data_IF_340161366915
#
_entry.id   IF_340161366915
#
_cell.length_a   1.000
_cell.length_b   1.000
_cell.length_c   1.000
_cell.angle_alpha   90.00
_cell.angle_beta   90.00
_cell.angle_gamma   90.00
#
_symmetry.space_group_name_H-M   'P 1'
#
loop_
_entity.id
_entity.type
_entity.pdbx_description
1 polymer ?
#
# COMPACT_ATOMS: atom_id res chain seq x y z
N UNK A 1 44.51 66.91 65.80
CA UNK A 1 43.42 67.44 64.80
C UNK A 1 43.74 65.91 64.54
N UNK A 2 42.55 65.29 64.91
CA UNK A 2 41.57 64.01 64.90
C UNK A 2 41.13 63.67 63.55
N UNK A 3 41.16 63.00 62.40
CA UNK A 3 40.85 62.97 61.51
C UNK A 3 40.14 61.53 61.07
N UNK A 4 38.56 61.87 61.63
CA UNK A 4 37.75 60.75 61.38
C UNK A 4 37.51 60.03 60.29
N UNK A 5 37.93 58.35 60.20
CA UNK A 5 37.51 57.35 59.29
C UNK A 5 36.48 57.65 58.64
N UNK A 6 36.17 57.64 57.26
CA UNK A 6 35.17 57.94 56.40
C UNK A 6 34.55 56.32 56.40
N UNK A 7 33.45 56.43 56.64
CA UNK A 7 32.69 55.05 56.60
C UNK A 7 31.71 54.91 55.41
N UNK A 8 31.68 53.73 54.43
CA UNK A 8 31.39 53.41 53.02
C UNK A 8 30.34 53.06 53.57
N UNK A 9 29.10 54.11 52.59
CA UNK A 9 27.82 52.95 52.48
C UNK A 9 27.81 52.00 51.93
N UNK A 10 26.70 51.05 52.43
CA UNK A 10 26.89 49.75 51.92
C UNK A 10 25.70 49.81 50.63
N UNK A 11 26.55 49.06 49.43
CA UNK A 11 25.56 49.14 48.24
C UNK A 11 24.70 48.28 48.30
N UNK A 12 23.29 48.76 47.50
CA UNK A 12 22.20 47.87 47.77
C UNK A 12 22.42 46.46 46.79
N UNK A 13 22.14 45.37 47.43
CA UNK A 13 22.26 43.98 46.34
C UNK A 13 21.28 44.46 45.38
N UNK A 14 21.84 43.52 44.04
CA UNK A 14 21.17 43.81 42.92
C UNK A 14 19.90 42.91 42.89
N UNK A 15 18.60 44.21 42.38
CA UNK A 15 17.29 43.14 42.47
C UNK A 15 17.40 42.15 41.33
N UNK A 16 17.03 40.71 42.09
CA UNK A 16 16.68 39.92 41.56
C UNK A 16 15.45 39.94 41.00
N UNK A 17 15.95 39.86 39.37
CA UNK A 17 14.41 39.63 38.38
C UNK A 17 14.17 37.91 38.56
N UNK A 18 13.78 37.52 39.85
CA UNK A 18 13.43 37.16 39.28
C UNK A 18 11.59 36.48 38.61
N UNK A 19 12.35 35.71 38.08
CA UNK A 19 11.45 35.25 36.86
C UNK A 19 9.99 34.41 37.74
N UNK A 20 8.70 34.81 38.28
CA UNK A 20 7.81 33.94 38.66
C UNK A 20 7.67 33.05 38.33
N UNK A 21 7.30 31.43 38.68
CA UNK A 21 7.26 29.99 38.18
C UNK A 21 5.78 30.49 37.17
N UNK A 22 4.98 31.09 38.03
CA UNK A 22 4.16 31.73 37.40
C UNK A 22 3.71 32.22 36.14
N UNK A 23 4.77 33.17 35.94
CA UNK A 23 5.25 34.27 34.93
C UNK A 23 5.91 33.04 33.86
N UNK A 24 6.54 31.99 33.59
CA UNK A 24 6.98 30.89 32.97
C UNK A 24 5.55 30.08 32.42
N UNK A 25 4.70 29.92 33.33
CA UNK A 25 4.28 29.11 32.98
C UNK A 25 3.03 29.71 31.93
N UNK A 26 2.54 31.27 32.47
CA UNK A 26 1.74 31.82 31.30
C UNK A 26 3.02 32.30 29.78
N UNK A 27 4.01 32.70 30.44
CA UNK A 27 4.96 32.98 28.70
C UNK A 27 4.87 31.76 27.93
N UNK A 28 5.02 30.21 28.23
CA UNK A 28 5.36 29.50 27.62
C UNK A 28 4.29 28.19 27.43
N UNK A 29 4.25 27.76 28.61
CA UNK A 29 3.24 26.93 28.48
C UNK A 29 1.86 26.73 28.07
N UNK A 30 1.10 28.24 28.14
CA UNK A 30 0.14 28.16 27.76
C UNK A 30 0.21 28.70 25.94
N UNK A 31 0.74 28.97 25.63
CA UNK A 31 1.08 29.48 23.71
C UNK A 31 1.12 28.39 23.46
N UNK A 32 2.56 27.24 23.85
CA UNK A 32 2.56 26.21 23.75
C UNK A 32 1.25 25.02 23.28
N UNK A 33 0.56 24.70 24.15
CA UNK A 33 -0.80 24.41 24.17
C UNK A 33 -1.87 24.82 23.49
N UNK A 34 -1.71 26.07 22.95
CA UNK A 34 -2.69 26.74 22.11
C UNK A 34 -2.11 26.68 20.86
N UNK A 35 -0.76 26.57 20.75
CA UNK A 35 -0.51 26.11 19.34
C UNK A 35 -0.59 24.43 18.95
N UNK A 36 -0.24 23.56 20.12
CA UNK A 36 -0.39 22.37 19.77
C UNK A 36 -2.41 21.89 19.74
N UNK A 37 -2.87 22.92 20.09
CA UNK A 37 -4.41 22.85 20.28
C UNK A 37 -4.89 23.11 18.47
N UNK A 38 -4.57 23.97 18.44
CA UNK A 38 -4.95 25.05 16.90
C UNK A 38 -3.79 23.98 16.19
N UNK A 39 -2.76 23.73 15.80
CA UNK A 39 -2.21 22.62 15.00
C UNK A 39 -2.70 21.29 15.13
N UNK A 40 -3.37 20.62 15.81
CA UNK A 40 -4.40 19.55 16.50
C UNK A 40 -5.73 19.84 15.61
N UNK A 41 -5.96 21.29 16.16
CA UNK A 41 -7.39 21.37 15.18
C UNK A 41 -7.46 21.28 13.89
N UNK A 42 -6.07 21.97 13.18
CA UNK A 42 -6.21 22.59 11.84
C UNK A 42 -5.26 20.90 11.00
N UNK A 43 -5.03 19.90 11.91
CA UNK A 43 -4.70 18.97 11.35
C UNK A 43 -5.90 18.33 11.36
N UNK A 44 -6.73 17.97 12.59
CA UNK A 44 -8.45 17.06 12.51
C UNK A 44 -9.24 17.91 11.21
N UNK A 45 -9.09 19.54 11.14
CA UNK A 45 -9.78 19.87 9.87
C UNK A 45 -9.34 20.33 8.71
N UNK A 46 -8.02 20.04 8.46
CA UNK A 46 -7.56 19.45 7.12
C UNK A 46 -7.39 17.91 6.74
N UNK A 47 -7.96 17.33 7.67
CA UNK A 47 -8.50 16.08 7.05
C UNK A 47 -10.02 16.41 6.54
N UNK A 48 -9.77 16.09 5.09
CA UNK A 48 -11.15 16.25 4.60
C UNK A 48 -12.60 15.52 5.50
N UNK A 49 -13.19 16.43 5.69
CA UNK A 49 -14.61 15.60 6.63
C UNK A 49 -14.96 14.73 5.67
N UNK A 50 -14.86 14.41 4.13
CA UNK A 50 -15.11 13.39 3.05
C UNK A 50 -13.96 13.02 2.62
N UNK A 51 -12.98 11.97 3.03
CA UNK A 51 -12.47 11.42 1.82
C UNK A 51 -12.71 10.52 0.83
N UNK A 52 -14.25 10.44 0.58
CA UNK A 52 -14.96 10.26 -0.22
C UNK A 52 -15.23 11.21 -1.60
N UNK A 53 -14.75 12.77 -1.59
CA UNK A 53 -14.29 13.40 -2.36
C UNK A 53 -13.77 12.63 -3.60
N UNK A 54 -14.44 11.70 -4.20
CA UNK A 54 -14.35 10.93 -5.36
C UNK A 54 -13.81 11.95 -6.62
N UNK A 55 -13.67 13.07 -6.98
CA UNK A 55 -12.69 13.67 -7.31
C UNK A 55 -11.11 13.22 -7.39
N UNK A 56 -11.20 13.92 -5.71
CA UNK A 56 -9.83 13.91 -5.44
C UNK A 56 -9.31 12.15 -5.25
N UNK A 57 -10.16 11.70 -5.05
CA UNK A 57 -9.29 9.69 -5.36
C UNK A 57 -9.46 9.35 -6.33
N UNK A 58 -9.93 9.97 -7.60
CA UNK A 58 -9.70 9.80 -9.18
C UNK A 58 -8.64 10.68 -9.20
N UNK A 59 -8.34 11.71 -9.12
CA UNK A 59 -6.98 12.66 -9.36
C UNK A 59 -5.82 12.16 -9.02
N UNK A 60 -6.20 11.05 -7.49
CA UNK A 60 -5.05 10.48 -7.50
C UNK A 60 -4.43 9.12 -7.74
N UNK A 61 -6.13 8.41 -8.84
CA UNK A 61 -6.10 7.17 -9.90
C UNK A 61 -5.27 7.59 -10.44
N UNK A 62 -5.82 8.55 -11.51
CA UNK A 62 -5.46 8.87 -12.69
C UNK A 62 -3.85 9.28 -12.88
N UNK A 63 -3.08 9.45 -11.60
CA UNK A 63 -1.74 9.27 -11.70
C UNK A 63 -1.04 7.74 -11.67
N UNK A 64 -1.81 6.80 -11.63
CA UNK A 64 -1.78 5.80 -10.92
C UNK A 64 -2.31 4.78 -11.66
N UNK A 65 -3.63 5.23 -11.98
CA UNK A 65 -4.37 4.13 -13.17
C UNK A 65 -4.49 5.02 -14.45
N UNK A 66 -3.77 4.01 -15.66
CA UNK A 66 -3.90 4.60 -16.68
C UNK A 66 -4.75 3.39 -17.74
N UNK A 67 -5.09 3.59 -19.21
CA UNK A 67 -5.24 2.62 -20.12
C UNK A 67 -4.09 1.24 -19.76
N UNK A 68 -4.42 0.30 -19.14
CA UNK A 68 -3.52 -0.85 -19.15
C UNK A 68 -4.02 -1.90 -19.97
N UNK A 69 -4.65 -1.66 -21.10
CA UNK A 69 -4.56 -2.27 -22.09
C UNK A 69 -3.82 -2.95 -22.81
N UNK A 70 -3.03 -1.91 -23.07
CA UNK A 70 -2.24 -2.06 -24.10
C UNK A 70 -0.58 -1.66 -23.16
N UNK A 71 0.82 -2.54 -23.10
CA UNK A 71 2.01 -1.67 -23.11
C UNK A 71 2.38 -0.59 -23.38
N UNK A 72 2.78 0.34 -22.57
CA UNK A 72 3.58 2.02 -22.49
C UNK A 72 4.26 1.81 -23.76
N UNK A 73 4.16 2.81 -24.82
CA UNK A 73 4.96 2.90 -25.83
C UNK A 73 6.77 3.80 -25.28
N UNK A 74 6.91 3.59 -24.15
CA UNK A 74 7.79 3.44 -23.59
C UNK A 74 8.88 2.00 -23.54
N UNK A 75 8.17 1.20 -23.73
CA UNK A 75 8.99 -0.61 -24.11
C UNK A 75 8.44 -0.83 -24.86
N UNK A 76 9.37 -1.82 -25.42
CA UNK A 76 8.98 -2.81 -26.80
C UNK A 76 8.29 -4.10 -26.17
N UNK A 77 7.17 -4.25 -27.08
CA UNK A 77 6.75 -6.38 -27.18
C UNK A 77 6.30 -6.54 -28.34
N UNK A 78 7.03 -7.06 -28.40
CA UNK A 78 7.48 -8.07 -29.67
C UNK A 78 6.79 -9.09 -30.35
N UNK A 79 6.60 -9.75 -28.46
CA UNK A 79 5.98 -10.92 -29.14
C UNK A 79 4.11 -10.63 -28.35
N UNK A 80 3.70 -9.81 -28.02
CA UNK A 80 1.73 -9.35 -27.33
C UNK A 80 1.47 -9.89 -26.64
N UNK A 81 3.37 -9.81 -25.23
CA UNK A 81 2.39 -10.57 -24.26
C UNK A 81 2.00 -9.34 -22.82
N UNK A 82 2.17 -8.12 -23.14
CA UNK A 82 2.04 -6.83 -22.40
C UNK A 82 3.44 -6.67 -21.80
N UNK A 83 4.31 -7.28 -22.09
CA UNK A 83 5.73 -6.90 -20.51
C UNK A 83 6.49 -6.24 -21.37
N UNK A 84 7.38 -5.36 -21.28
CA UNK A 84 8.20 -5.25 -21.81
C UNK A 84 9.91 -6.18 -22.00
N UNK A 85 9.49 -6.17 -23.39
CA UNK A 85 10.93 -7.00 -23.96
C UNK A 85 12.13 -6.48 -23.16
N UNK A 86 13.49 -7.58 -22.98
CA UNK A 86 14.48 -7.14 -22.40
C UNK A 86 15.51 -6.23 -23.88
N UNK A 87 16.22 -4.58 -23.10
CA UNK A 87 16.71 -4.07 -24.49
C UNK A 87 17.76 -5.23 -25.60
N UNK A 88 17.57 -4.82 -26.61
CA UNK A 88 18.74 -5.33 -27.55
C UNK A 88 19.79 -4.58 -27.71
N UNK A 89 19.94 -3.52 -27.01
CA UNK A 89 20.82 -2.27 -27.12
C UNK A 89 21.37 -2.71 -25.29
N UNK A 90 22.46 -3.17 -25.91
CA UNK A 90 23.52 -3.75 -24.38
C UNK A 90 23.92 -2.26 -23.85
N UNK A 91 23.71 -1.53 -23.83
CA UNK A 91 24.36 0.12 -23.43
C UNK A 91 23.12 0.46 -22.37
N UNK A 92 21.48 -0.07 -22.58
CA UNK A 92 20.55 -0.01 -21.56
C UNK A 92 20.13 -1.02 -20.69
N UNK A 93 21.33 -2.68 -20.91
CA UNK A 93 21.07 -3.53 -19.58
C UNK A 93 22.29 -3.39 -18.44
N UNK A 94 22.04 -3.42 -17.44
CA UNK A 94 22.08 -3.58 -16.15
C UNK A 94 22.35 -4.64 -15.71
N UNK A 95 24.01 -4.74 -15.07
CA UNK A 95 24.20 -5.82 -14.13
C UNK A 95 25.09 -5.17 -12.62
N UNK A 96 23.60 -5.06 -11.97
CA UNK A 96 23.89 -4.50 -10.51
C UNK A 96 24.88 -5.28 -9.26
N UNK A 97 25.31 -4.61 -9.29
CA UNK A 97 26.92 -5.38 -7.65
C UNK A 97 25.91 -6.21 -6.93
N UNK A 98 24.89 -5.34 -6.21
CA UNK A 98 23.99 -5.94 -5.52
C UNK A 98 22.77 -6.41 -6.12
N UNK A 99 21.67 -7.21 -5.83
CA UNK A 99 20.43 -7.05 -5.85
C UNK A 99 19.49 -6.34 -5.07
N UNK A 100 18.99 -5.38 -5.23
CA UNK A 100 18.11 -4.94 -4.34
C UNK A 100 16.48 -5.40 -4.53
N UNK A 101 15.93 -5.84 -3.30
CA UNK A 101 14.62 -6.94 -3.42
C UNK A 101 13.63 -6.15 -2.48
N UNK A 102 12.44 -5.82 -3.13
CA UNK A 102 10.88 -5.39 -1.53
C UNK A 102 10.13 -6.38 -2.41
N UNK A 103 8.92 -7.02 -0.79
CA UNK A 103 7.69 -7.73 -1.03
C UNK A 103 7.13 -6.37 -1.12
N UNK A 104 5.68 -6.28 -1.34
CA UNK A 104 4.35 -5.70 -1.07
C UNK A 104 4.83 -4.77 -0.35
N UNK A 105 4.60 -3.57 -0.64
CA UNK A 105 4.96 -2.47 0.37
C UNK A 105 3.74 -2.15 1.10
N UNK A 106 4.43 -2.22 2.71
CA UNK A 106 3.39 -2.55 3.84
C UNK A 106 4.14 -1.70 5.02
N UNK A 107 2.57 -1.48 5.73
CA UNK A 107 3.65 -1.70 7.34
C UNK A 107 4.14 -2.46 7.45
N UNK A 108 4.28 -4.07 7.36
CA UNK A 108 4.81 -5.10 7.77
C UNK A 108 5.64 -5.15 7.41
N UNK A 109 6.49 -4.35 6.60
CA UNK A 109 8.15 -4.53 5.65
C UNK A 109 9.07 -4.81 6.15
N UNK A 110 8.55 -5.10 7.34
CA UNK A 110 10.25 -6.10 8.29
C UNK A 110 9.92 -6.87 8.25
N UNK A 111 8.72 -7.76 9.04
CA UNK A 111 8.52 -8.91 9.45
C UNK A 111 8.63 -9.71 7.36
N UNK A 112 8.23 -8.99 6.48
CA UNK A 112 8.18 -9.26 5.05
C UNK A 112 9.37 -9.86 4.85
N UNK A 113 10.50 -8.87 5.01
CA UNK A 113 12.02 -8.97 4.99
C UNK A 113 12.67 -10.68 5.95
N UNK A 114 11.87 -10.60 7.12
CA UNK A 114 12.28 -11.84 7.88
C UNK A 114 11.55 -12.81 7.40
N UNK A 115 10.49 -12.94 6.38
CA UNK A 115 9.82 -14.20 5.91
C UNK A 115 10.49 -14.48 4.76
N UNK A 116 11.12 -13.68 3.62
CA UNK A 116 11.40 -13.75 2.45
C UNK A 116 13.21 -13.95 2.53
N UNK A 117 13.31 -14.17 3.68
CA UNK A 117 14.73 -14.40 3.39
C UNK A 117 15.73 -15.26 3.34
N UNK A 118 14.94 -16.77 3.24
CA UNK A 118 15.46 -18.15 2.54
C UNK A 118 15.19 -17.84 1.04
N UNK A 119 14.72 -16.84 0.57
CA UNK A 119 14.50 -16.67 -0.66
C UNK A 119 15.40 -15.83 -1.77
N UNK A 120 16.22 -14.44 -0.36
CA UNK A 120 17.03 -14.03 -0.79
C UNK A 120 18.12 -14.90 -0.74
N UNK A 121 18.02 -15.73 -0.07
CA UNK A 121 19.40 -16.66 -0.28
C UNK A 121 19.49 -17.81 -1.25
N UNK A 122 18.07 -18.31 -1.68
CA UNK A 122 18.52 -19.20 -2.68
C UNK A 122 18.73 -18.17 -4.10
N UNK A 123 18.14 -16.18 -4.02
CA UNK A 123 19.10 -15.67 -5.41
C UNK A 123 20.26 -15.68 -5.17
N UNK A 124 20.87 -15.07 -3.96
CA UNK A 124 21.97 -14.84 -3.89
C UNK A 124 23.14 -15.86 -4.43
N UNK A 125 22.80 -17.02 -4.07
CA UNK A 125 23.06 -18.58 -4.17
C UNK A 125 23.24 -19.04 -5.42
N UNK A 126 22.05 -18.43 -6.12
CA UNK A 126 21.49 -18.70 -8.05
C UNK A 126 22.60 -17.74 -8.89
N UNK A 127 22.61 -16.36 -8.11
CA UNK A 127 23.17 -15.68 -9.22
C UNK A 127 24.64 -15.13 -8.56
N UNK A 128 24.87 -15.26 -7.23
CA UNK A 128 26.58 -15.16 -6.71
C UNK A 128 26.32 -14.03 -6.89
N UNK A 129 25.52 -12.94 -6.80
CA UNK A 129 25.41 -11.41 -6.08
C UNK A 129 24.58 -11.36 -4.81
N UNK A 130 25.17 -10.35 -3.80
CA UNK A 130 24.63 -9.93 -2.54
C UNK A 130 23.08 -9.72 -2.79
N UNK A 131 22.36 -9.52 -1.92
CA UNK A 131 20.95 -9.62 -1.99
C UNK A 131 20.42 -8.56 -0.85
N UNK A 132 19.92 -7.58 -0.97
CA UNK A 132 19.33 -7.00 0.28
C UNK A 132 18.01 -6.47 0.01
N UNK A 133 17.70 -6.36 1.46
CA UNK A 133 15.75 -5.99 1.35
C UNK A 133 15.95 -4.69 1.43
N UNK A 134 14.89 -3.67 0.85
CA UNK A 134 14.46 -2.79 0.90
C UNK A 134 13.20 -2.42 1.58
N UNK A 135 12.81 -1.81 2.74
CA UNK A 135 12.42 -2.08 3.84
C UNK A 135 11.21 -0.56 2.92
N UNK A 136 10.08 -0.85 2.29
CA UNK A 136 8.95 0.43 2.09
C UNK A 136 7.74 0.22 2.51
N UNK A 137 7.29 1.06 3.25
CA UNK A 137 5.97 0.88 3.64
C UNK A 137 4.98 1.90 2.59
N UNK A 138 5.54 2.58 1.72
CA UNK A 138 4.46 3.29 0.69
C UNK A 138 3.79 2.80 -0.77
N UNK A 139 3.11 1.95 -1.69
CA UNK A 139 3.50 1.39 -2.67
C UNK A 139 3.50 2.64 -3.61
N UNK A 140 3.66 3.73 -3.68
CA UNK A 140 4.25 4.79 -4.66
C UNK A 140 5.73 4.70 -4.66
N UNK A 141 6.36 4.74 -3.88
CA UNK A 141 7.60 4.88 -3.32
C UNK A 141 8.17 3.47 -3.92
N UNK A 142 7.43 2.42 -3.83
CA UNK A 142 8.19 1.18 -4.15
C UNK A 142 8.17 1.50 -5.76
N UNK A 143 6.90 2.01 -6.37
CA UNK A 143 7.12 2.17 -7.68
C UNK A 143 8.47 3.30 -8.24
N UNK A 144 8.93 4.08 -7.35
CA UNK A 144 9.54 5.17 -8.04
C UNK A 144 10.60 4.23 -7.39
N UNK A 145 11.18 3.66 -6.49
CA UNK A 145 12.31 2.88 -6.20
C UNK A 145 12.94 1.60 -7.61
N UNK A 146 11.36 1.29 -8.24
CA UNK A 146 11.36 0.62 -9.14
C UNK A 146 11.88 1.14 -10.63
N UNK A 147 11.46 1.99 -10.93
CA UNK A 147 11.61 3.00 -11.96
C UNK A 147 12.71 3.33 -12.33
N UNK A 148 13.32 3.87 -10.53
CA UNK A 148 14.84 4.31 -10.66
C UNK A 148 16.16 3.33 -10.89
N UNK A 149 15.60 2.02 -11.09
CA UNK A 149 17.00 1.38 -10.44
C UNK A 149 17.51 0.71 -9.09
N UNK A 150 16.62 1.19 -8.20
CA UNK A 150 16.86 1.31 -6.45
C UNK A 150 16.15 -0.11 -5.97
N UNK A 151 15.31 -0.80 -6.63
CA UNK A 151 14.78 -2.09 -7.31
C UNK A 151 14.98 -2.27 -8.01
N UNK A 152 15.39 -4.25 -8.14
CA UNK A 152 15.86 -5.11 -9.51
C UNK A 152 14.87 -6.61 -9.37
N UNK A 153 14.54 -6.50 -7.90
CA UNK A 153 13.08 -7.60 -7.96
C UNK A 153 12.74 -7.24 -7.17
N UNK A 154 11.17 -7.39 -7.34
CA UNK A 154 10.11 -6.85 -6.54
C UNK A 154 8.91 -8.03 -6.43
N UNK A 155 7.94 -8.15 -5.49
CA UNK A 155 6.65 -8.23 -5.85
C UNK A 155 5.47 -6.98 -5.05
N UNK A 156 4.68 -6.94 -6.13
CA UNK A 156 3.37 -5.90 -6.22
C UNK A 156 2.51 -6.63 -5.97
N UNK A 157 1.40 -5.78 -5.13
CA UNK A 157 0.51 -5.95 -4.97
C UNK A 157 -0.59 -6.46 -6.01
N UNK A 158 -1.92 -6.72 -6.39
CA UNK A 158 -2.30 -7.38 -7.21
C UNK A 158 -3.19 -6.16 -7.94
N UNK A 159 -3.41 -5.64 -7.61
CA UNK A 159 -3.43 -4.08 -8.03
C UNK A 159 -2.73 -3.00 -8.15
N UNK A 160 -1.51 -3.13 -8.13
CA UNK A 160 -0.14 -2.80 -8.63
C UNK A 160 0.58 -3.10 -9.36
N UNK A 161 0.14 -4.45 -10.27
CA UNK A 161 1.03 -4.73 -10.86
C UNK A 161 0.61 -4.03 -12.26
N UNK A 162 -0.20 -3.75 -13.08
CA UNK A 162 -0.40 -3.23 -14.32
C UNK A 162 0.03 -1.75 -14.18
N UNK A 163 0.45 -0.81 -13.18
CA UNK A 163 0.74 0.19 -13.24
C UNK A 163 2.50 0.22 -13.32
N UNK A 164 2.94 -0.99 -12.53
CA UNK A 164 4.53 -1.57 -11.81
C UNK A 164 4.84 -1.83 -13.84
N UNK A 165 4.04 -2.49 -14.54
CA UNK A 165 4.14 -3.62 -15.98
C UNK A 165 4.54 -1.55 -16.25
N UNK A 166 3.43 -1.42 -16.57
CA UNK A 166 3.28 -0.08 -17.67
C UNK A 166 4.69 1.36 -17.16
N UNK A 167 4.96 1.35 -16.37
CA UNK A 167 5.45 2.93 -15.49
C UNK A 167 6.95 2.43 -15.32
N UNK A 168 7.63 1.25 -14.96
CA UNK A 168 8.88 0.53 -14.71
C UNK A 168 9.32 -0.26 -15.27
N UNK A 169 8.66 -0.68 -16.44
CA UNK A 169 8.67 -2.19 -17.05
C UNK A 169 9.56 -3.53 -15.99
N UNK A 170 8.31 -3.20 -15.04
CA UNK A 170 8.48 -4.94 -13.82
C UNK A 170 8.13 -5.85 -14.97
N UNK A 171 8.38 -6.71 -14.74
CA UNK A 171 8.14 -8.00 -15.42
C UNK A 171 7.56 -9.17 -14.59
N UNK A 172 6.65 -8.93 -14.58
CA UNK A 172 6.26 -10.37 -13.42
C UNK A 172 6.22 -12.00 -13.89
N UNK A 173 6.86 -12.28 -12.96
CA UNK A 173 7.09 -13.60 -13.40
C UNK A 173 6.51 -14.86 -12.50
N UNK A 174 6.03 -15.35 -11.31
CA UNK A 174 5.74 -16.01 -10.92
C UNK A 174 4.89 -15.31 -9.75
N UNK A 175 3.93 -16.54 -9.22
CA UNK A 175 2.87 -16.13 -8.07
C UNK A 175 3.17 -17.17 -7.09
N UNK A 176 3.20 -16.79 -5.49
CA UNK A 176 2.85 -17.85 -4.72
C UNK A 176 1.66 -19.15 -4.49
N UNK A 177 1.89 -20.02 -4.55
CA UNK A 177 1.24 -21.33 -4.47
C UNK A 177 0.85 -21.48 -2.73
N UNK A 178 -0.91 -20.94 -2.74
CA UNK A 178 -1.15 -21.01 -1.37
C UNK A 178 -1.02 -22.72 -0.67
N UNK A 179 -1.06 -23.16 -0.04
CA UNK A 179 -1.37 -24.43 0.49
C UNK A 179 -2.88 -25.15 0.28
N UNK A 180 -3.80 -25.74 -0.26
CA UNK A 180 -4.95 -25.96 0.16
C UNK A 180 -5.83 -24.77 -0.37
N UNK A 181 -5.79 -23.68 -1.19
CA UNK A 181 -6.65 -23.12 -1.81
C UNK A 181 -6.75 -23.35 -3.17
N UNK A 182 -7.86 -23.23 -4.00
CA UNK A 182 -7.76 -22.38 -5.24
C UNK A 182 -6.80 -21.26 -5.64
N UNK A 183 -6.20 -21.38 -6.44
CA UNK A 183 -4.86 -20.18 -7.36
C UNK A 183 -5.41 -19.22 -7.19
N UNK A 184 -5.36 -18.21 -6.31
CA UNK A 184 -5.67 -16.78 -5.96
C UNK A 184 -6.70 -16.66 -4.71
N UNK A 185 -7.20 -15.84 -4.78
CA UNK A 185 -8.48 -14.78 -3.65
C UNK A 185 -9.22 -13.83 -4.23
N UNK A 186 -10.38 -14.10 -3.46
CA UNK A 186 -11.33 -13.05 -4.07
C UNK A 186 -11.49 -11.95 -3.09
N UNK A 187 -12.33 -11.52 -3.50
CA UNK A 187 -12.84 -9.69 -2.89
C UNK A 187 -13.38 -10.02 -2.11
N UNK A 188 -13.64 -9.78 -0.84
CA UNK A 188 -15.08 -10.01 -0.11
C UNK A 188 -15.21 -8.58 0.51
N UNK A 189 -17.12 -8.23 0.88
CA UNK A 189 -17.68 -7.37 1.41
C UNK A 189 -17.46 -8.40 3.00
N UNK A 190 -17.20 -7.68 4.03
CA UNK A 190 -17.46 -8.24 5.45
C UNK A 190 -17.82 -7.03 6.21
N UNK A 191 -19.12 -7.28 7.54
CA UNK A 191 -19.51 -6.49 8.17
C UNK A 191 -19.73 -7.15 9.55
N UNK A 192 -19.69 -6.42 10.44
CA UNK A 192 -19.81 -6.36 11.91
C UNK A 192 -20.57 -8.00 12.25
N UNK A 193 -20.29 -8.71 13.29
CA UNK A 193 -22.00 -9.61 13.51
C UNK A 193 -23.06 -9.43 13.51
N UNK A 194 -23.53 -8.08 14.12
CA UNK A 194 -24.47 -8.04 14.53
C UNK A 194 -25.20 -6.90 13.64
N UNK A 195 -24.33 -6.71 12.58
CA UNK A 195 -24.42 -5.83 11.74
C UNK A 195 -26.03 -5.99 10.50
N UNK A 196 -26.90 -4.76 10.97
CA UNK A 196 -28.10 -4.86 10.41
C UNK A 196 -28.20 -4.61 8.66
N UNK A 197 -26.95 -4.69 7.88
CA UNK A 197 -26.12 -5.16 6.67
C UNK A 197 -25.92 -6.62 5.90
N UNK A 198 -26.95 -6.45 5.31
CA UNK A 198 -26.90 -7.90 4.54
C UNK A 198 -26.88 -8.46 3.42
N UNK A 199 -26.58 -7.44 2.49
CA UNK A 199 -26.38 -7.73 1.03
C UNK A 199 -25.40 -5.95 0.41
N UNK A 200 -24.94 -6.33 -0.66
CA UNK A 200 -24.14 -5.24 -0.80
C UNK A 200 -24.91 -4.00 -1.30
N UNK A 201 -26.31 -4.31 -1.82
CA UNK A 201 -27.20 -3.06 -1.77
C UNK A 201 -27.39 -1.98 -0.47
N UNK A 202 -27.60 -2.39 1.04
CA UNK A 202 -27.42 -2.63 1.54
C UNK A 202 -26.66 -1.34 2.18
N UNK A 203 -25.29 -1.44 1.60
CA UNK A 203 -24.50 -0.16 1.68
C UNK A 203 -24.54 1.13 1.20
N UNK A 204 -25.85 1.33 0.72
CA UNK A 204 -26.79 2.65 0.51
C UNK A 204 -26.57 3.37 1.75
N UNK A 205 -26.24 4.48 1.56
CA UNK A 205 -26.24 5.81 3.02
C UNK A 205 -25.21 5.27 4.08
N UNK A 206 -24.29 4.15 4.04
CA UNK A 206 -23.56 3.57 4.73
C UNK A 206 -21.93 4.02 4.40
N UNK A 207 -20.91 3.89 5.06
CA UNK A 207 -19.86 4.23 5.18
C UNK A 207 -18.91 2.55 5.00
N UNK A 208 -18.39 2.38 3.47
CA UNK A 208 -17.56 1.53 3.43
C UNK A 208 -15.99 1.80 3.65
N UNK A 209 -15.70 1.04 4.52
CA UNK A 209 -13.89 1.10 4.68
C UNK A 209 -13.09 0.01 3.14
N UNK A 210 -12.16 0.88 2.88
CA UNK A 210 -11.14 1.04 1.70
C UNK A 210 -10.16 0.77 2.02
N UNK A 211 -9.24 0.09 1.54
CA UNK A 211 -8.02 -0.04 2.12
C UNK A 211 -7.12 1.34 1.41
N UNK A 212 -6.82 1.04 0.39
CA UNK A 212 -5.94 2.09 -0.33
C UNK A 212 -6.33 2.27 -2.01
N UNK A 213 -5.66 3.27 -2.53
CA UNK A 213 -6.45 3.42 -4.19
C UNK A 213 -5.78 2.48 -5.21
N UNK A 214 -4.55 1.92 -4.85
CA UNK A 214 -3.86 0.54 -5.72
C UNK A 214 -4.10 -0.58 -5.08
N UNK A 215 -5.00 -0.46 -4.24
CA UNK A 215 -5.16 -1.88 -3.73
C UNK A 215 -6.60 -2.47 -5.04
N UNK A 216 -6.45 -3.96 -5.81
CA UNK A 216 -7.76 -4.18 -6.33
C UNK A 216 -9.41 -4.58 -5.41
N UNK A 217 -8.89 -5.31 -4.88
CA UNK A 217 -9.97 -6.48 -3.97
C UNK A 217 -10.95 -5.00 -2.64
N UNK A 218 -9.62 -4.04 -2.20
CA UNK A 218 -9.66 -2.98 -1.14
C UNK A 218 -10.32 -2.25 -1.58
N UNK A 219 -9.87 -1.75 -2.61
CA UNK A 219 -10.20 -0.02 -3.48
C UNK A 219 -11.21 -0.81 -5.13
N UNK A 220 -10.50 -0.99 -6.00
CA UNK A 220 -11.04 -0.79 -6.97
C UNK A 220 -11.94 -1.75 -7.54
N UNK A 221 -11.93 -3.07 -7.34
CA UNK A 221 -12.90 -3.97 -7.44
C UNK A 221 -14.35 -3.47 -7.01
N UNK A 222 -14.34 -3.43 -5.60
CA UNK A 222 -15.32 -3.18 -4.47
C UNK A 222 -16.58 -1.92 -5.21
N UNK A 223 -15.18 -0.58 -5.96
CA UNK A 223 -16.15 0.47 -6.18
C UNK A 223 -16.74 0.27 -7.39
N UNK A 224 -15.93 -0.45 -8.35
CA UNK A 224 -16.76 -0.85 -9.67
C UNK A 224 -17.88 -1.96 -9.67
N UNK A 225 -17.96 -2.92 -8.63
CA UNK A 225 -18.88 -3.70 -8.44
C UNK A 225 -19.80 -3.00 -8.14
N UNK A 226 -19.99 -2.23 -6.83
CA UNK A 226 -21.28 -1.57 -6.43
C UNK A 226 -21.70 -0.65 -7.74
N UNK A 227 -21.19 -0.05 -8.14
CA UNK A 227 -21.11 1.11 -9.98
C UNK A 227 -21.92 0.02 -10.44
N UNK A 228 -20.93 -1.21 -11.51
CA UNK A 228 -21.78 -1.84 -12.50
C UNK A 228 -23.52 -2.41 -12.15
N UNK A 229 -23.06 -3.08 -10.77
CA UNK A 229 -24.23 -4.39 -10.21
C UNK A 229 -25.64 -3.40 -9.82
N UNK A 230 -25.16 -2.18 -8.87
CA UNK A 230 -26.24 -1.24 -7.76
C UNK A 230 -26.37 -0.08 -8.67
N UNK A 231 -25.81 0.58 -9.59
CA UNK A 231 -25.56 1.81 -9.71
C UNK A 231 -25.43 2.88 -8.58
N UNK A 232 -24.39 2.43 -7.83
CA UNK A 232 -24.06 2.95 -6.60
C UNK A 232 -22.76 3.03 -6.81
N UNK A 233 -22.97 4.96 -6.18
CA UNK A 233 -21.44 5.76 -6.52
C UNK A 233 -21.37 6.26 -4.93
N UNK A 234 -19.18 5.95 -4.74
CA UNK A 234 -19.07 6.84 -3.11
C UNK A 234 -19.18 8.65 -3.67
N UNK A 235 -19.57 9.01 -2.55
CA UNK A 235 -19.70 10.70 -1.85
C UNK A 235 -21.20 11.00 -3.01
N UNK A 236 -22.24 10.08 -2.78
CA UNK A 236 -23.89 10.24 -3.37
C UNK A 236 -24.20 9.03 -2.76
N UNK A 237 -24.35 7.68 -3.03
CA UNK A 237 -25.09 6.51 -2.57
C UNK A 237 -24.16 6.28 -1.61
N UNK A 238 -22.80 6.39 -0.81
CA UNK A 238 -22.46 5.84 0.44
C UNK A 238 -20.85 6.70 0.62
N UNK A 239 -20.97 6.80 1.65
CA UNK A 239 -19.17 6.93 1.70
C UNK A 239 -18.27 6.18 1.65
N UNK A 240 -16.85 6.54 1.60
CA UNK A 240 -15.68 5.91 1.72
C UNK A 240 -14.56 6.29 2.86
N UNK A 241 -14.38 5.27 3.20
CA UNK A 241 -13.08 5.37 4.63
C UNK A 241 -11.82 4.98 4.04
N UNK A 242 -10.76 5.68 3.48
CA UNK A 242 -9.63 4.91 3.63
C UNK A 242 -8.80 4.45 4.90
N UNK A 243 -8.51 2.95 5.24
CA UNK A 243 -8.25 2.41 6.36
C UNK A 243 -6.79 2.10 6.31
N UNK A 244 -6.49 2.33 5.25
CA UNK A 244 -4.73 2.31 4.82
C UNK A 244 -4.59 0.65 4.58
N UNK A 245 -5.30 -0.49 4.48
CA UNK A 245 -5.06 -1.65 4.45
C UNK A 245 -5.99 -2.97 4.93
N UNK A 246 -5.63 -3.95 4.78
CA UNK A 246 -6.64 -5.07 4.90
C UNK A 246 -6.81 -5.36 6.45
N UNK A 247 -5.12 -5.69 7.07
CA UNK A 247 -5.31 -5.52 8.68
C UNK A 247 -6.46 -4.79 9.18
N UNK A 248 -6.36 -3.11 8.90
CA UNK A 248 -6.83 -2.42 9.71
C UNK A 248 -8.29 -1.99 9.03
N UNK A 249 -8.53 -2.34 7.89
CA UNK A 249 -10.41 -3.04 7.39
C UNK A 249 -11.11 -3.67 8.34
N UNK A 250 -10.08 -5.13 8.88
CA UNK A 250 -10.32 -5.91 9.56
C UNK A 250 -10.53 -5.67 10.99
N UNK A 251 -9.81 -4.91 11.47
CA UNK A 251 -9.62 -4.67 13.02
C UNK A 251 -10.66 -3.60 12.95
N UNK A 252 -11.04 -2.51 12.07
CA UNK A 252 -12.01 -1.94 12.22
C UNK A 252 -13.32 -2.63 12.23
N UNK A 253 -13.55 -3.35 11.71
CA UNK A 253 -14.84 -4.46 11.66
C UNK A 253 -14.96 -4.83 13.21
N UNK A 254 -14.15 -5.61 13.64
CA UNK A 254 -14.00 -5.88 14.94
C UNK A 254 -14.56 -4.80 16.02
N UNK A 255 -13.80 -3.99 15.79
CA UNK A 255 -13.96 -2.67 16.98
C UNK A 255 -15.29 -1.81 16.71
N UNK A 256 -16.10 -2.05 15.75
CA UNK A 256 -17.12 -1.36 15.57
C UNK A 256 -16.94 -0.21 14.72
N UNK A 257 -15.95 0.28 14.48
CA UNK A 257 -15.09 1.19 13.87
C UNK A 257 -15.51 1.51 12.53
N UNK A 258 -15.95 0.37 11.96
CA UNK A 258 -16.94 0.59 10.83
C UNK A 258 -17.84 -0.43 10.16
N UNK A 259 -18.68 0.45 9.19
CA UNK A 259 -20.38 -0.35 9.08
C UNK A 259 -19.60 -1.84 7.94
N UNK A 260 -19.15 -1.47 7.11
CA UNK A 260 -19.11 -2.56 6.60
C UNK A 260 -17.42 -2.71 5.54
N UNK A 261 -16.59 -3.12 5.25
CA UNK A 261 -15.40 -3.51 4.50
C UNK A 261 -15.05 -4.23 3.82
N UNK A 262 -14.44 -3.61 2.81
CA UNK A 262 -13.93 -4.20 0.81
C UNK A 262 -12.54 -4.79 1.64
N UNK A 263 -12.27 -6.34 1.89
CA UNK A 263 -10.30 -6.72 1.67
C UNK A 263 -10.62 -8.04 0.80
N UNK A 264 -9.67 -8.82 0.68
CA UNK A 264 -8.88 -9.92 -0.09
C UNK A 264 -9.18 -11.04 1.20
N UNK A 265 -9.97 -11.93 0.70
CA UNK A 265 -10.25 -13.19 1.29
C UNK A 265 -9.18 -14.12 1.92
N UNK A 266 -8.19 -14.29 1.54
CA UNK A 266 -6.49 -14.54 1.91
C UNK A 266 -5.77 -14.01 3.26
N UNK A 267 -6.19 -13.11 2.89
CA UNK A 267 -5.83 -12.11 3.82
C UNK A 267 -6.89 -11.80 4.93
N UNK A 268 -8.02 -11.74 5.04
CA UNK A 268 -8.88 -12.32 6.06
C UNK A 268 -8.96 -13.42 6.57
N UNK A 269 -8.53 -14.73 5.70
CA UNK A 269 -8.29 -16.00 6.24
C UNK A 269 -6.98 -16.10 7.63
N UNK A 270 -5.53 -15.32 6.76
CA UNK A 270 -4.60 -15.53 7.17
C UNK A 270 -4.39 -14.68 8.52
N UNK A 271 -5.30 -13.37 9.22
CA UNK A 271 -5.49 -13.14 10.42
C UNK A 271 -6.68 -13.50 10.83
N UNK A 272 -7.56 -14.69 10.56
CA UNK A 272 -8.11 -15.27 11.45
C UNK A 272 -7.31 -16.24 12.17
N UNK A 273 -6.53 -16.75 11.25
CA UNK A 273 -5.98 -17.72 11.51
C UNK A 273 -4.82 -17.51 12.48
N UNK A 274 -4.25 -16.36 12.47
CA UNK A 274 -3.11 -15.75 13.58
C UNK A 274 -3.78 -15.10 14.44
N UNK A 275 -4.84 -15.43 14.62
CA UNK A 275 -6.06 -14.88 16.10
C UNK A 275 -5.82 -13.37 16.01
N UNK A 276 -6.07 -12.93 14.97
CA UNK A 276 -6.24 -11.48 14.63
C UNK A 276 -7.89 -11.08 15.00
N UNK A 277 -8.84 -11.65 14.71
CA UNK A 277 -10.45 -11.92 14.16
C UNK A 277 -11.20 -12.99 14.65
N UNK A 278 -12.21 -13.41 15.04
CA UNK A 278 -12.46 -14.67 15.27
C UNK A 278 -14.04 -15.01 14.28
N UNK A 279 -14.54 -16.03 13.68
CA UNK A 279 -15.42 -16.10 13.10
C UNK A 279 -16.97 -15.48 13.70
N UNK A 280 -16.94 -15.56 14.41
CA UNK A 280 -18.08 -14.98 15.13
C UNK A 280 -17.88 -13.38 15.53
N UNK A 281 -16.81 -12.77 14.82
CA UNK A 281 -16.74 -11.50 15.60
C UNK A 281 -17.53 -10.86 14.13
N UNK A 282 -17.54 -11.40 12.54
CA UNK A 282 -17.91 -10.75 11.41
C UNK A 282 -19.17 -11.45 10.41
N UNK A 283 -19.53 -11.37 9.50
CA UNK A 283 -20.11 -12.16 8.97
C UNK A 283 -19.59 -11.25 6.86
N UNK A 284 -19.42 -11.98 6.43
CA UNK A 284 -19.10 -12.21 5.22
C UNK A 284 -20.86 -11.92 4.07
N UNK A 285 -20.99 -10.60 3.70
CA UNK A 285 -22.25 -10.27 2.96
C UNK A 285 -22.00 -10.57 1.11
N UNK A 286 -20.88 -10.43 0.90
CA UNK A 286 -20.29 -10.94 -0.85
C UNK A 286 -19.29 -11.59 -0.64
N UNK A 287 -18.82 -12.33 -1.77
CA UNK A 287 -17.96 -12.59 -1.85
C UNK A 287 -17.72 -12.39 -3.85
N UNK A 288 -16.82 -12.10 -4.49
CA UNK A 288 -16.67 -11.80 -5.77
C UNK A 288 -16.25 -13.17 -6.57
N UNK A 289 -17.74 -13.33 -7.57
CA UNK A 289 -17.31 -14.75 -8.23
C UNK A 289 -15.98 -15.21 -9.07
N UNK A 290 -15.02 -13.97 -9.34
CA UNK A 290 -13.70 -14.18 -9.85
C UNK A 290 -12.37 -14.46 -8.90
N UNK A 291 -11.87 -15.15 -8.85
CA UNK A 291 -10.63 -15.50 -8.17
C UNK A 291 -9.61 -14.45 -8.75
N UNK A 292 -9.14 -13.53 -7.94
CA UNK A 292 -7.88 -12.80 -8.51
C UNK A 292 -6.27 -13.54 -8.20
N UNK A 293 -5.36 -12.91 -8.80
CA UNK A 293 -3.89 -13.67 -9.00
C UNK A 293 -3.68 -13.23 -7.74
N UNK A 294 -2.94 -13.73 -6.79
CA UNK A 294 -1.99 -13.26 -5.83
C UNK A 294 -0.81 -12.19 -6.09
N UNK A 295 -0.63 -11.26 -5.22
CA UNK A 295 0.74 -10.79 -5.33
C UNK A 295 2.28 -10.93 -6.34
N UNK A 296 2.04 -11.06 -7.35
CA UNK A 296 3.59 -11.65 -8.77
C UNK A 296 4.73 -11.25 -7.80
N UNK A 297 5.71 -12.58 -8.02
CA UNK A 297 7.43 -11.66 -7.74
C UNK A 297 7.65 -11.51 -9.57
N UNK A 298 8.81 -10.15 -9.65
CA UNK A 298 9.44 -10.43 -10.76
C UNK A 298 10.47 -9.53 -10.69
N UNK A 299 11.20 -9.04 -11.79
CA UNK A 299 11.92 -8.27 -12.07
C UNK A 299 12.22 -7.12 -13.27
N UNK A 300 13.67 -6.56 -12.93
CA UNK A 300 13.28 -5.03 -13.91
C UNK A 300 13.58 -5.80 -15.14
N UNK A 301 12.85 -5.35 -16.70
CA UNK A 301 13.15 -5.93 -17.87
C UNK A 301 14.55 -5.59 -18.49
N UNK A 302 14.90 -4.42 -17.83
CA UNK A 302 16.45 -4.46 -17.94
C UNK A 302 17.48 -4.79 -17.93
N UNK A 303 17.71 -6.08 -16.62
CA UNK A 303 18.54 -6.74 -15.82
C UNK A 303 19.28 -6.99 -17.65
N UNK A 304 20.09 -7.49 -17.02
CA UNK A 304 21.40 -8.44 -18.40
C UNK A 304 20.66 -10.04 -18.26
N UNK A 305 20.52 -10.43 -19.60
CA UNK A 305 19.47 -11.93 -19.80
C UNK A 305 19.89 -12.83 -18.36
N UNK A 306 21.38 -13.30 -18.78
CA UNK A 306 21.64 -14.08 -17.46
C UNK A 306 21.86 -14.25 -16.37
N UNK A 307 21.52 -12.64 -15.89
CA UNK A 307 21.04 -12.58 -14.79
C UNK A 307 19.40 -12.83 -14.15
N UNK A 308 18.71 -12.18 -15.39
CA UNK A 308 17.12 -12.49 -15.53
C UNK A 308 17.27 -14.15 -15.32
N UNK A 309 17.91 -14.91 -15.94
CA UNK A 309 17.65 -16.71 -15.75
C UNK A 309 18.18 -17.00 -15.36
N UNK A 310 19.32 -16.19 -14.22
CA UNK A 310 19.86 -16.90 -12.57
C UNK A 310 18.61 -16.50 -12.01
N UNK A 311 17.78 -15.58 -11.70
CA UNK A 311 16.61 -15.28 -10.91
C UNK A 311 15.61 -15.85 -11.10
N UNK A 312 15.17 -16.07 -12.74
CA UNK A 312 13.90 -16.79 -12.53
C UNK A 312 14.50 -18.64 -11.90
N UNK A 313 15.53 -18.99 -12.80
CA UNK A 313 16.26 -20.46 -12.17
C UNK A 313 16.32 -20.47 -10.44
N UNK A 314 16.38 -19.26 -9.24
CA UNK A 314 16.21 -18.82 -7.88
C UNK A 314 14.46 -19.28 -7.95
N UNK A 315 13.77 -18.95 -8.14
CA UNK A 315 12.40 -19.01 -8.17
C UNK A 315 11.53 -19.88 -8.32
N UNK A 316 12.06 -20.30 -9.72
CA UNK A 316 11.86 -22.19 -10.12
C UNK A 316 12.27 -23.24 -8.64
N UNK A 317 13.39 -22.50 -8.51
CA UNK A 317 13.61 -23.85 -7.26
C UNK A 317 13.16 -23.89 -5.67
N UNK A 318 12.84 -22.80 -5.73
CA UNK A 318 11.79 -22.30 -4.36
C UNK A 318 10.82 -23.18 -4.04
N UNK A 319 10.60 -23.64 -2.57
CA UNK A 319 9.77 -24.17 -2.23
C UNK A 319 8.51 -24.13 -1.14
N UNK A 320 8.98 -23.34 -0.55
CA UNK A 320 8.32 -22.67 0.58
C UNK A 320 8.21 -20.66 0.61
N UNK A 321 7.23 -20.57 0.40
CA UNK A 321 6.07 -21.58 -0.41
C UNK A 321 6.53 -21.58 -1.84
N UNK A 322 6.10 -22.70 -2.48
CA UNK A 322 6.06 -23.00 -4.24
C UNK A 322 5.63 -22.18 -4.75
N UNK A 323 6.42 -22.07 -6.13
CA UNK A 323 5.83 -20.77 -6.78
C UNK A 323 5.41 -21.46 -8.47
N UNK A 324 4.47 -20.68 -8.97
CA UNK A 324 4.22 -21.18 -10.03
C UNK A 324 4.01 -19.93 -10.82
N UNK A 325 4.74 -20.49 -12.37
CA UNK A 325 4.60 -19.56 -13.34
C UNK A 325 3.19 -18.47 -13.50
N UNK A 326 3.25 -17.66 -14.18
CA UNK A 326 2.20 -16.47 -14.27
C UNK A 326 2.15 -16.07 -16.31
N UNK A 327 1.17 -15.88 -16.35
CA UNK A 327 0.67 -15.21 -17.94
C UNK A 327 0.49 -13.70 -17.43
N UNK A 328 1.12 -12.26 -17.40
CA UNK A 328 0.79 -11.32 -17.35
C UNK A 328 -0.97 -10.69 -18.18
N UNK A 329 -0.59 -10.84 -19.28
CA UNK A 329 -1.89 -10.99 -20.61
C UNK A 329 -2.89 -11.56 -20.32
N UNK A 330 -2.77 -12.87 -20.00
CA UNK A 330 -4.19 -13.51 -19.42
C UNK A 330 -4.86 -13.38 -18.26
N UNK A 331 -3.82 -13.40 -17.14
CA UNK A 331 -3.67 -13.58 -15.58
C UNK A 331 -4.11 -12.05 -15.02
N UNK A 332 -4.15 -11.56 -15.49
CA UNK A 332 -4.55 -9.42 -14.85
C UNK A 332 -5.37 -9.26 -15.84
N UNK A 333 -5.97 -9.79 -17.38
CA UNK A 333 -6.96 -9.06 -17.95
C UNK A 333 -8.19 -8.75 -17.33
N UNK A 334 -8.92 -8.90 -16.16
CA UNK A 334 -9.94 -8.50 -15.48
C UNK A 334 -9.06 -7.59 -14.72
N UNK A 335 -7.71 -7.68 -14.19
CA UNK A 335 -7.81 -6.55 -13.09
C UNK A 335 -7.57 -4.89 -14.08
N UNK A 336 -6.90 -5.40 -15.54
CA UNK A 336 -6.70 -4.32 -16.14
C UNK A 336 -7.98 -3.73 -16.62
N UNK A 337 -9.10 -4.45 -16.86
CA UNK A 337 -10.62 -3.75 -17.28
C UNK A 337 -10.66 -3.24 -16.32
N UNK A 338 -10.83 -3.66 -15.00
CA UNK A 338 -11.32 -2.86 -13.94
C UNK A 338 -10.38 -1.74 -14.01
N UNK A 339 -9.20 -1.33 -13.87
CA UNK A 339 -8.11 -0.27 -13.88
C UNK A 339 -9.00 0.63 -14.81
N UNK A 340 -9.25 0.00 -16.22
CA UNK A 340 -9.61 0.86 -17.38
C UNK A 340 -10.82 1.80 -16.77
N UNK A 341 -11.90 0.64 -16.37
CA UNK A 341 -13.01 1.07 -16.00
C UNK A 341 -12.99 2.35 -15.30
N UNK A 342 -12.05 2.26 -14.28
CA UNK A 342 -11.84 3.58 -13.42
C UNK A 342 -11.44 4.97 -14.00
N UNK A 343 -10.69 4.67 -14.99
CA UNK A 343 -10.04 5.80 -15.48
C UNK A 343 -11.63 6.38 -16.11
N UNK A 344 -12.50 5.56 -16.89
CA UNK A 344 -14.09 6.44 -17.33
C UNK A 344 -14.88 5.97 -15.98
N UNK A 345 -14.48 6.95 -14.84
CA UNK A 345 -15.92 6.92 -13.84
C UNK A 345 -16.99 7.49 -14.32
N UNK A 346 -16.30 8.85 -14.60
CA UNK A 346 -17.09 9.89 -15.12
C UNK A 346 -17.65 10.29 -16.41
N UNK A 347 -17.51 8.94 -16.98
CA UNK A 347 -18.15 9.38 -18.70
C UNK A 347 -19.03 8.31 -19.03
N UNK A 348 -19.94 7.40 -17.90
CA UNK A 348 -21.40 7.01 -18.02
C UNK A 348 -22.41 7.94 -17.32
#
# INVERSE_FOLDING_TARGET
MSIDPINPTPIPPPASSGFSLANVIFATLIPTIIIVAVAGYFYITAIPENPGNLDFQIGLADRVIGDRTKLSEAFTDANGDLVADTPSDASKLVDPEKLLISHVASADSIEQAKKWQPLMDMIQKTTGKPVEYVILTDTNEQLSYFKEGKLHIAAFNTGTVPAAVNLTGFVPYCSPVTTGSTTGYQMVFIVPKESAINTPADIKGKTLAVTNVMSHSGYKMPLTYLRDEFKMYPGKDYDLRLSGGHAQSIKGIQSDGYEVAAVASDLLSSIQNAGGIKEGDYRVIHRSDTNQPAAPWGYAYNLKPELQDKIKQAFDAYTDPKFQPISYAKDWDYIRKVDSAMLNWNSK
#
